data_IF_974687464721
#
_entry.id   IF_974687464721
#
_cell.length_a   1.000
_cell.length_b   1.000
_cell.length_c   1.000
_cell.angle_alpha   90.00
_cell.angle_beta   90.00
_cell.angle_gamma   90.00
#
_symmetry.space_group_name_H-M   'P 1'
#
loop_
_entity.id
_entity.type
_entity.pdbx_description
1 polymer ?
#
# COMPACT_ATOMS: atom_id res chain seq x y z
N UNK A 1 -0.93 -22.65 20.78
CA UNK A 1 0.23 -22.24 20.16
C UNK A 1 -0.16 -21.52 18.87
N UNK A 2 -0.21 -20.43 18.81
CA UNK A 2 -0.24 -19.42 17.93
C UNK A 2 0.27 -20.04 16.54
N UNK A 3 -0.21 -19.99 15.65
CA UNK A 3 0.12 -20.59 14.24
C UNK A 3 1.46 -19.18 13.67
N UNK A 4 1.50 -18.42 14.20
CA UNK A 4 2.28 -17.36 13.33
C UNK A 4 3.10 -16.41 14.57
N UNK A 5 3.78 -16.67 15.00
CA UNK A 5 4.65 -16.42 16.06
C UNK A 5 5.63 -15.05 15.50
N UNK A 6 5.47 -14.03 16.07
CA UNK A 6 6.63 -12.65 15.38
C UNK A 6 7.76 -13.02 15.28
N UNK A 7 8.55 -12.31 14.03
CA UNK A 7 10.86 -12.76 14.71
C UNK A 7 10.42 -11.46 15.30
N UNK A 8 10.12 -10.14 14.68
CA UNK A 8 10.45 -9.11 16.10
C UNK A 8 9.34 -8.12 16.42
N UNK A 9 8.97 -6.79 17.15
CA UNK A 9 7.97 -6.20 17.20
C UNK A 9 6.83 -6.10 16.14
N UNK A 10 5.65 -6.20 16.52
CA UNK A 10 4.21 -6.17 15.37
C UNK A 10 4.47 -5.19 15.47
N UNK A 11 4.25 -5.13 13.53
CA UNK A 11 3.76 -3.38 12.97
C UNK A 11 2.87 -4.31 11.85
N UNK A 12 1.64 -4.38 12.02
CA UNK A 12 0.47 -4.68 10.99
C UNK A 12 -0.72 -3.46 11.43
N UNK A 13 -0.43 -2.57 10.32
CA UNK A 13 -1.18 -1.66 10.13
C UNK A 13 -2.23 -1.35 9.28
N UNK A 14 -1.30 -2.24 7.84
CA UNK A 14 -2.21 -2.26 6.41
C UNK A 14 -3.58 -3.15 6.89
N UNK A 15 -4.51 -2.64 6.44
CA UNK A 15 -5.84 -3.84 6.72
C UNK A 15 -5.98 -4.69 6.09
N UNK A 16 -5.84 -6.41 6.15
CA UNK A 16 -6.59 -6.92 5.64
C UNK A 16 -7.18 -7.40 4.20
N UNK A 17 -6.81 -7.65 3.29
CA UNK A 17 -7.69 -7.03 1.74
C UNK A 17 -8.02 -8.83 1.60
N UNK A 18 -9.55 -8.68 1.27
CA UNK A 18 -10.30 -10.06 0.87
C UNK A 18 -11.38 -9.27 -0.80
N UNK A 19 -10.82 -10.34 -1.40
CA UNK A 19 -11.55 -10.31 -2.60
C UNK A 19 -12.41 -10.99 -3.00
N UNK A 20 -13.26 -11.53 -1.72
CA UNK A 20 -14.12 -12.66 -1.87
C UNK A 20 -13.65 -14.24 -1.90
N UNK A 21 -12.50 -14.42 -1.81
CA UNK A 21 -11.97 -15.69 -2.30
C UNK A 21 -10.67 -16.04 -1.75
N UNK A 22 -9.70 -14.91 -2.07
CA UNK A 22 -8.23 -14.38 -1.03
C UNK A 22 -8.43 -13.44 -0.01
N UNK A 23 -7.88 -14.03 1.30
CA UNK A 23 -7.34 -13.13 2.13
C UNK A 23 -6.19 -12.69 2.35
N UNK A 24 -5.73 -11.57 2.42
CA UNK A 24 -4.08 -10.99 2.16
C UNK A 24 -3.30 -10.44 3.19
N UNK A 25 -2.58 -10.43 3.84
CA UNK A 25 -2.65 -10.11 4.89
C UNK A 25 -0.67 -9.46 4.55
N UNK A 26 -0.21 -8.45 5.33
CA UNK A 26 1.04 -8.16 5.37
C UNK A 26 1.17 -7.46 6.80
N UNK A 27 2.69 -7.51 7.16
CA UNK A 27 3.39 -7.24 8.39
C UNK A 27 5.05 -6.45 7.36
N UNK A 28 5.07 -5.85 8.32
CA UNK A 28 6.65 -4.91 8.26
C UNK A 28 7.56 -6.01 8.20
N UNK A 29 7.64 -6.70 9.49
CA UNK A 29 8.69 -7.75 9.42
C UNK A 29 8.47 -8.86 9.65
N UNK A 30 6.95 -9.16 8.99
CA UNK A 30 6.86 -10.89 8.76
C UNK A 30 6.08 -10.94 7.19
N UNK A 31 5.86 -9.79 6.55
CA UNK A 31 6.32 -9.86 5.34
C UNK A 31 4.94 -10.43 4.89
N UNK A 32 4.24 -11.19 3.98
CA UNK A 32 3.13 -11.58 3.38
C UNK A 32 2.59 -12.71 3.41
N UNK A 33 0.99 -13.02 3.53
CA UNK A 33 0.41 -14.54 4.00
C UNK A 33 -0.58 -14.24 2.77
N UNK A 34 -0.97 -15.26 2.17
CA UNK A 34 -2.04 -15.24 1.13
C UNK A 34 -2.54 -16.69 1.90
N UNK A 35 -4.14 -16.40 2.33
CA UNK A 35 -5.26 -17.10 2.78
C UNK A 35 -6.08 -17.55 1.36
N UNK A 36 -6.63 -18.71 1.40
CA UNK A 36 -7.81 -19.18 0.43
C UNK A 36 -8.86 -19.14 1.34
N UNK A 37 -10.18 -18.65 1.33
CA UNK A 37 -11.10 -18.64 2.22
C UNK A 37 -12.48 -19.73 1.41
N UNK A 38 -12.87 -20.76 2.39
CA UNK A 38 -14.18 -21.80 1.71
C UNK A 38 -14.87 -21.02 2.29
N UNK A 39 -15.64 -21.21 0.87
CA UNK A 39 -17.24 -19.99 0.61
C UNK A 39 -18.29 -21.33 1.59
N UNK A 40 -18.08 -22.76 1.46
CA UNK A 40 -19.13 -23.87 1.68
C UNK A 40 -18.43 -24.18 3.55
N UNK A 41 -17.55 -23.50 4.32
CA UNK A 41 -16.92 -24.19 5.55
C UNK A 41 -16.52 -23.15 5.99
N UNK A 42 -15.94 -22.96 7.48
CA UNK A 42 -15.62 -21.84 8.17
C UNK A 42 -14.13 -22.11 8.29
N UNK A 43 -13.48 -22.16 7.10
CA UNK A 43 -11.43 -22.06 7.41
C UNK A 43 -11.15 -22.08 6.49
N UNK A 44 -9.90 -21.69 6.58
CA UNK A 44 -8.54 -21.17 5.21
C UNK A 44 -7.79 -22.03 4.89
N UNK A 45 -7.44 -21.83 4.03
CA UNK A 45 -5.88 -23.14 3.04
C UNK A 45 -5.53 -21.60 3.02
N UNK A 46 -3.92 -21.87 3.46
CA UNK A 46 -2.63 -21.02 3.25
C UNK A 46 -2.57 -21.28 2.04
N UNK A 47 -2.43 -20.70 0.89
CA UNK A 47 -1.80 -21.07 -0.30
C UNK A 47 -0.10 -20.42 -0.19
N UNK A 48 0.27 -19.47 0.62
CA UNK A 48 1.63 -18.86 0.73
C UNK A 48 1.75 -18.15 2.01
N UNK A 49 3.04 -18.08 2.29
CA UNK A 49 3.67 -17.14 3.63
C UNK A 49 4.87 -16.90 2.93
N UNK A 50 5.18 -15.48 2.74
CA UNK A 50 6.20 -14.98 2.06
C UNK A 50 7.00 -13.89 2.84
N UNK A 51 8.43 -14.10 2.90
CA UNK A 51 9.08 -13.17 4.15
C UNK A 51 10.80 -13.07 3.61
N UNK A 52 11.16 -12.16 3.69
CA UNK A 52 12.76 -11.64 3.57
C UNK A 52 13.17 -11.78 4.47
N UNK A 53 14.61 -11.65 4.31
CA UNK A 53 15.53 -11.85 5.35
C UNK A 53 15.65 -10.50 6.32
N UNK A 54 15.40 -9.84 5.90
CA UNK A 54 14.47 -8.54 6.68
C UNK A 54 13.62 -7.00 6.05
N UNK A 55 13.43 -6.62 6.33
CA UNK A 55 12.24 -5.17 6.16
C UNK A 55 13.37 -4.48 4.86
N UNK A 56 14.46 -5.30 4.69
CA UNK A 56 15.07 -4.39 3.25
C UNK A 56 15.26 -5.13 2.27
N UNK A 57 15.79 -6.47 2.80
CA UNK A 57 16.26 -7.49 1.48
C UNK A 57 14.72 -8.47 1.71
N UNK A 58 13.51 -7.88 1.56
CA UNK A 58 11.75 -8.27 1.52
C UNK A 58 12.25 -9.13 -0.17
N UNK A 59 11.21 -10.79 0.27
CA UNK A 59 10.99 -11.37 -0.53
C UNK A 59 9.75 -11.31 -1.69
N UNK A 60 8.77 -10.54 -0.80
CA UNK A 60 6.68 -9.98 -0.93
C UNK A 60 6.92 -8.83 -0.16
N UNK A 61 6.09 -8.30 -0.48
CA UNK A 61 5.33 -7.55 0.20
C UNK A 61 5.38 -7.42 1.50
N UNK A 62 6.01 -6.17 2.61
CA UNK A 62 6.02 -6.17 3.47
C UNK A 62 5.84 -4.47 3.99
N UNK A 63 4.42 -4.72 3.44
CA UNK A 63 3.63 -3.06 3.88
C UNK A 63 3.96 -2.72 5.62
N UNK A 64 3.77 -1.39 5.69
CA UNK A 64 3.95 -0.86 6.87
C UNK A 64 2.48 -0.29 7.20
N UNK A 65 2.10 1.19 6.18
CA UNK A 65 0.71 1.34 6.69
C UNK A 65 -0.15 0.88 5.43
N UNK A 66 0.36 1.32 4.11
CA UNK A 66 -0.23 1.05 3.07
C UNK A 66 -1.05 -0.29 3.13
N UNK A 67 -2.53 -0.19 2.56
CA UNK A 67 -2.86 -1.36 2.54
C UNK A 67 -2.74 -1.89 1.13
N UNK A 68 -2.56 -2.93 0.57
CA UNK A 68 -2.06 -3.34 -0.98
C UNK A 68 -3.61 -3.55 -1.53
N UNK A 69 -3.70 -3.45 -2.69
CA UNK A 69 -4.54 -4.11 -3.50
C UNK A 69 -4.75 -5.47 -4.16
N UNK A 70 -5.31 -5.91 -4.26
CA UNK A 70 -5.70 -7.21 -4.81
C UNK A 70 -6.48 -6.77 -6.63
N UNK A 71 -5.73 -7.28 -7.77
CA UNK A 71 -6.82 -6.67 -8.55
C UNK A 71 -6.50 -7.95 -9.44
N UNK A 72 -7.83 -8.85 -10.09
CA UNK A 72 -6.94 -9.99 -10.96
C UNK A 72 -5.97 -10.91 -10.42
N UNK A 73 -5.26 -11.39 -10.93
CA UNK A 73 -4.01 -12.25 -11.09
C UNK A 73 -2.59 -11.83 -9.94
N UNK A 74 -3.09 -10.10 -9.59
CA UNK A 74 -2.06 -9.76 -8.99
C UNK A 74 -2.35 -8.92 -8.08
N UNK A 75 -1.18 -8.43 -7.16
CA UNK A 75 -1.42 -7.70 -6.05
C UNK A 75 -0.45 -6.35 -5.82
N UNK A 76 -0.40 -5.16 -5.86
CA UNK A 76 -0.31 -3.95 -5.83
C UNK A 76 -0.13 -3.40 -4.61
N UNK A 77 1.45 -2.74 -4.33
CA UNK A 77 1.30 -2.85 -2.81
C UNK A 77 2.67 -1.49 -2.74
N UNK A 78 2.93 -0.97 -1.63
CA UNK A 78 3.92 -0.70 -1.34
C UNK A 78 4.96 -1.13 -0.34
N UNK A 79 6.03 -1.59 -0.50
CA UNK A 79 7.00 -2.07 0.61
C UNK A 79 7.61 -1.02 1.35
N UNK A 80 7.93 -1.83 2.78
CA UNK A 80 8.84 -1.24 3.68
C UNK A 80 9.50 -0.17 3.38
N UNK A 81 10.06 0.05 2.23
CA UNK A 81 10.99 1.30 2.11
C UNK A 81 10.28 2.05 1.02
N UNK A 82 9.17 1.91 0.76
CA UNK A 82 8.77 2.45 -0.51
C UNK A 82 8.69 1.95 -2.62
N UNK A 83 8.73 1.05 -2.11
CA UNK A 83 8.89 0.54 -3.26
C UNK A 83 7.68 0.12 -3.70
N UNK A 84 6.66 1.02 -5.05
CA UNK A 84 6.02 0.51 -5.39
C UNK A 84 5.90 -1.27 -5.95
N UNK A 85 5.56 -2.18 -6.03
CA UNK A 85 5.46 -3.55 -6.70
C UNK A 85 3.84 -3.77 -7.52
N UNK A 86 4.17 -4.95 -8.35
CA UNK A 86 3.24 -6.01 -8.72
C UNK A 86 4.09 -7.75 -8.16
N UNK A 87 3.14 -7.88 -7.89
CA UNK A 87 3.19 -9.66 -7.34
C UNK A 87 2.65 -10.42 -8.18
N UNK A 88 3.02 -12.03 -8.74
CA UNK A 88 2.13 -12.34 -8.38
C UNK A 88 0.95 -13.20 -7.52
N UNK A 89 -0.62 -13.17 -7.76
CA UNK A 89 -1.14 -13.28 -6.31
C UNK A 89 -1.09 -15.00 -6.23
N UNK A 90 -0.50 -16.13 -7.11
CA UNK A 90 -0.74 -17.24 -7.28
C UNK A 90 0.54 -18.05 -6.16
N UNK A 91 1.96 -16.73 -6.80
CA UNK A 91 3.05 -17.26 -6.13
C UNK A 91 3.61 -16.04 -5.18
N UNK A 92 2.82 -15.10 -4.87
CA UNK A 92 3.34 -14.06 -4.66
C UNK A 92 5.02 -13.67 -4.94
N UNK A 93 5.54 -13.97 -6.29
CA UNK A 93 6.45 -13.22 -6.40
C UNK A 93 6.56 -11.79 -7.17
N UNK A 94 7.84 -11.13 -7.13
CA UNK A 94 8.00 -9.51 -7.56
C UNK A 94 7.95 -10.25 -9.28
N UNK A 95 6.73 -9.05 -9.73
CA UNK A 95 7.17 -9.57 -11.44
C UNK A 95 7.42 -7.85 -11.33
N UNK A 96 7.33 -6.33 -10.87
CA UNK A 96 8.30 -5.61 -10.97
C UNK A 96 8.17 -4.84 -9.56
N UNK A 97 9.29 -3.63 -9.75
CA UNK A 97 9.50 -2.61 -8.74
C UNK A 97 9.23 -1.43 -9.44
N UNK A 98 9.12 -0.41 -9.13
CA UNK A 98 9.07 1.13 -9.01
C UNK A 98 9.32 2.04 -8.02
N UNK A 99 10.31 3.26 -7.89
CA UNK A 99 10.40 3.89 -7.10
C UNK A 99 10.75 5.53 -7.13
N UNK A 100 9.50 5.52 -8.21
CA UNK A 100 9.56 7.00 -8.56
C UNK A 100 7.99 7.56 -7.93
N UNK A 101 6.71 6.65 -7.71
CA UNK A 101 5.35 7.70 -6.91
C UNK A 101 5.81 7.63 -5.19
N UNK A 102 7.01 7.44 -4.78
CA UNK A 102 7.18 8.13 -3.70
C UNK A 102 8.74 7.67 -3.23
N UNK A 103 9.56 8.94 -2.40
CA UNK A 103 10.95 8.60 -2.06
C UNK A 103 11.18 8.00 -1.40
N UNK A 104 12.24 6.96 -1.76
CA UNK A 104 13.08 5.85 -0.92
C UNK A 104 13.75 5.92 0.48
N UNK A 105 12.56 5.64 1.28
CA UNK A 105 13.18 5.70 2.75
C UNK A 105 12.74 5.11 3.95
N UNK A 106 13.10 4.45 4.77
CA UNK A 106 12.31 3.48 5.99
C UNK A 106 11.11 3.90 5.87
N UNK A 107 9.90 3.13 5.63
CA UNK A 107 8.57 4.06 6.23
C UNK A 107 7.82 4.54 5.46
N UNK A 108 8.27 4.83 4.67
CA UNK A 108 7.58 5.51 3.23
C UNK A 108 6.39 4.59 2.69
N UNK A 109 5.36 5.79 2.31
CA UNK A 109 4.23 4.96 2.38
C UNK A 109 3.17 5.58 1.15
N UNK A 110 2.03 4.99 1.17
CA UNK A 110 1.15 5.28 -0.41
C UNK A 110 -0.03 4.68 -0.13
N UNK A 111 -0.74 5.21 0.04
CA UNK A 111 -2.67 5.10 0.08
C UNK A 111 -2.96 4.94 -1.35
N UNK A 112 -3.43 3.50 -1.34
CA UNK A 112 -4.10 3.47 -2.81
C UNK A 112 -5.97 3.07 -3.06
N UNK A 113 -5.79 3.84 -3.56
CA UNK A 113 -7.54 3.34 -3.63
C UNK A 113 -8.30 3.50 -5.02
N UNK A 114 -8.39 2.66 -5.11
CA UNK A 114 -9.01 2.07 -6.29
C UNK A 114 -10.45 2.61 -7.21
N UNK A 115 -10.45 3.02 -8.26
CA UNK A 115 -11.14 4.09 -9.13
C UNK A 115 -11.64 3.55 -10.05
N UNK A 116 -12.72 2.59 -10.32
CA UNK A 116 -12.82 2.08 -11.74
C UNK A 116 -11.36 1.61 -12.68
N UNK A 117 -10.73 1.82 -13.73
CA UNK A 117 -9.29 1.22 -14.32
C UNK A 117 -8.66 2.05 -13.94
N UNK A 118 -8.46 3.19 -12.71
CA UNK A 118 -7.30 3.80 -12.46
C UNK A 118 -7.23 3.77 -10.68
N UNK A 119 -6.58 4.09 -10.11
CA UNK A 119 -5.41 3.62 -9.04
C UNK A 119 -5.19 5.12 -8.08
N UNK A 120 -5.91 5.72 -7.76
CA UNK A 120 -5.40 6.50 -6.59
C UNK A 120 -4.21 6.97 -5.60
N UNK A 121 -3.44 7.59 -5.58
CA UNK A 121 -2.52 7.20 -4.86
C UNK A 121 -1.99 8.34 -4.19
N UNK A 122 -1.94 8.56 -3.25
CA UNK A 122 -1.80 9.38 -2.05
C UNK A 122 -0.16 9.30 -0.89
N UNK A 123 1.05 9.99 -1.64
CA UNK A 123 1.79 9.17 -1.16
C UNK A 123 2.32 10.28 0.35
N UNK A 124 3.13 9.96 1.53
CA UNK A 124 3.45 11.01 2.36
C UNK A 124 4.26 12.37 2.04
N UNK A 125 4.22 12.07 0.58
CA UNK A 125 5.01 13.69 0.91
C UNK A 125 4.12 14.46 0.28
N UNK A 126 2.23 14.03 0.40
CA UNK A 126 0.98 14.93 0.63
C UNK A 126 0.78 15.14 -1.20
N UNK A 127 1.12 14.13 -1.66
CA UNK A 127 1.03 14.71 -3.31
C UNK A 127 -0.03 13.43 -3.92
N UNK A 128 -1.07 13.40 -4.55
CA UNK A 128 -1.94 12.94 -5.08
C UNK A 128 -1.54 12.21 -6.45
N UNK A 129 -1.24 11.45 -7.01
CA UNK A 129 -0.88 10.55 -7.68
C UNK A 129 -2.17 9.90 -8.48
N UNK A 130 -2.15 10.08 -9.98
CA UNK A 130 -3.34 9.06 -10.29
C UNK A 130 -2.70 8.40 -11.37
N UNK A 131 -2.87 7.14 -11.61
CA UNK A 131 -2.70 6.34 -12.58
C UNK A 131 -2.91 4.85 -12.45
N UNK A 132 -2.56 3.77 -13.70
CA UNK A 132 -2.93 2.44 -13.97
C UNK A 132 -1.62 1.67 -13.53
N UNK A 133 -2.06 0.79 -12.56
CA UNK A 133 -1.14 -0.61 -12.10
C UNK A 133 -1.34 -1.89 -13.21
N UNK A 134 -0.55 -2.17 -13.51
CA UNK A 134 -0.51 -3.58 -14.53
C UNK A 134 0.05 -4.32 -14.20
N UNK A 135 -0.04 -5.46 -14.88
CA UNK A 135 1.55 -6.34 -15.36
C UNK A 135 2.75 -5.85 -15.76
N UNK A 136 2.26 -5.14 -16.93
CA UNK A 136 3.79 -4.35 -17.37
C UNK A 136 4.34 -3.35 -16.42
N UNK A 137 3.47 -2.59 -15.55
CA UNK A 137 4.38 -1.28 -14.86
C UNK A 137 3.29 -0.32 -14.11
N UNK A 138 3.75 0.48 -13.25
CA UNK A 138 3.01 1.58 -12.87
C UNK A 138 3.13 2.89 -14.06
N UNK A 139 1.75 3.03 -14.65
CA UNK A 139 1.89 3.89 -15.62
C UNK A 139 0.96 5.48 -14.89
N UNK A 140 1.66 6.33 -14.62
CA UNK A 140 1.63 7.90 -13.88
C UNK A 140 0.68 8.05 -15.41
N UNK A 141 -0.77 9.28 -14.33
CA UNK A 141 -1.58 10.20 -15.49
C UNK A 141 -1.18 11.31 -15.20
N UNK A 142 -1.32 11.55 -13.76
CA UNK A 142 -1.30 13.18 -13.28
C UNK A 142 -0.31 12.55 -12.22
N UNK A 143 0.03 13.87 -11.50
CA UNK A 143 0.49 14.10 -10.06
C UNK A 143 0.02 15.35 -9.78
N UNK A 144 -0.24 15.84 -8.83
CA UNK A 144 -0.67 17.00 -7.62
C UNK A 144 0.15 17.39 -6.20
N UNK A 145 0.87 18.17 -5.96
CA UNK A 145 0.91 18.52 -4.40
C UNK A 145 -0.14 18.95 -3.97
N UNK A 146 -1.06 18.50 -2.24
CA UNK A 146 -2.18 18.74 -1.77
C UNK A 146 -2.08 19.79 -0.58
N UNK A 147 -0.97 19.01 0.02
CA UNK A 147 -0.09 19.39 1.25
C UNK A 147 1.10 19.24 1.60
N UNK A 148 1.45 20.10 2.50
CA UNK A 148 2.59 19.66 2.87
C UNK A 148 2.82 18.71 4.03
N UNK A 149 3.92 17.73 4.27
CA UNK A 149 4.34 17.11 5.35
C UNK A 149 4.50 18.00 6.32
N UNK A 150 4.27 17.45 7.88
CA UNK A 150 4.95 17.62 9.00
C UNK A 150 5.92 17.56 9.41
N UNK A 151 6.85 17.74 10.09
CA UNK A 151 8.16 17.31 10.08
C UNK A 151 8.06 16.79 11.81
N UNK A 152 7.06 17.24 12.63
CA UNK A 152 7.07 16.64 14.58
C UNK A 152 7.73 15.37 14.50
N UNK A 153 7.38 14.37 13.95
CA UNK A 153 7.76 12.93 13.34
C UNK A 153 9.11 12.33 12.78
N UNK A 154 9.37 12.82 11.86
CA UNK A 154 10.22 12.37 10.79
C UNK A 154 11.11 13.67 10.38
N UNK A 155 11.34 14.44 10.88
CA UNK A 155 12.02 15.86 10.31
C UNK A 155 13.67 15.34 9.49
N UNK A 156 14.00 14.31 9.89
CA UNK A 156 15.46 13.95 9.16
C UNK A 156 14.66 13.33 7.44
N UNK A 157 13.46 13.17 7.63
CA UNK A 157 13.07 12.71 5.90
C UNK A 157 12.12 14.53 5.64
N UNK A 158 12.42 15.54 6.00
CA UNK A 158 11.88 16.05 5.44
C UNK A 158 10.09 16.13 6.02
N UNK A 159 9.72 15.63 6.42
CA UNK A 159 8.51 15.18 7.30
C UNK A 159 7.41 14.33 6.44
N UNK A 160 6.23 13.64 7.15
CA UNK A 160 5.92 12.56 6.22
C UNK A 160 4.46 13.51 6.76
N UNK A 161 3.14 12.66 5.41
CA UNK A 161 1.44 12.83 6.01
C UNK A 161 1.25 11.20 5.56
N UNK A 162 1.11 10.98 6.65
CA UNK A 162 0.71 9.54 6.89
C UNK A 162 -1.01 9.60 7.42
N UNK A 163 -1.58 10.25 7.39
CA UNK A 163 -2.98 10.20 7.22
C UNK A 163 -3.51 9.75 5.84
N UNK A 164 -4.71 8.77 5.64
CA UNK A 164 -4.98 8.02 4.94
C UNK A 164 -6.51 9.21 4.28
N UNK A 165 -6.33 9.60 2.68
CA UNK A 165 -7.03 10.28 2.31
C UNK A 165 -8.49 10.19 2.62
N UNK A 166 -9.89 10.87 2.73
CA UNK A 166 -10.45 10.50 2.21
C UNK A 166 -11.53 11.41 0.98
N UNK A 167 -12.34 10.41 0.25
CA UNK A 167 -13.10 10.28 -0.90
C UNK A 167 -14.51 10.82 -0.74
N UNK A 168 -15.06 11.86 -0.88
CA UNK A 168 -16.31 12.04 -1.13
C UNK A 168 -16.70 13.12 -1.69
N UNK A 169 -18.24 13.20 -2.16
CA UNK A 169 -18.85 14.26 -3.54
C UNK A 169 -18.00 14.75 -4.43
N UNK A 170 -17.07 14.22 -4.75
CA UNK A 170 -16.13 14.22 -6.05
C UNK A 170 -14.65 15.37 -5.36
N UNK A 171 -14.82 15.18 -4.26
CA UNK A 171 -13.76 15.90 -3.31
C UNK A 171 -12.94 14.58 -2.68
N UNK A 172 -11.37 15.44 -2.56
CA UNK A 172 -10.70 14.60 -1.57
C UNK A 172 -10.20 15.21 -0.43
N UNK A 173 -10.24 14.82 0.52
CA UNK A 173 -9.73 15.58 2.31
C UNK A 173 -8.78 14.69 2.72
N UNK A 174 -7.91 15.80 3.03
CA UNK A 174 -6.30 15.14 3.40
C UNK A 174 -6.23 16.02 4.74
N UNK A 175 -5.53 15.46 5.95
CA UNK A 175 -5.07 16.26 6.59
C UNK A 175 -3.10 15.82 6.89
N UNK A 176 -2.51 17.05 7.50
CA UNK A 176 -1.53 16.99 8.26
C UNK A 176 -1.80 17.11 10.13
N UNK A 177 -0.49 17.22 10.58
CA UNK A 177 -0.88 17.54 12.01
C UNK A 177 -1.78 18.94 12.52
N UNK A 178 -1.42 20.05 10.97
CA UNK A 178 -1.48 21.35 11.01
C UNK A 178 -2.95 21.82 10.46
N UNK A 179 -3.58 21.14 9.80
CA UNK A 179 -4.23 21.48 9.00
C UNK A 179 -5.14 20.35 8.29
N UNK A 180 -6.61 21.07 7.85
CA UNK A 180 -7.50 19.46 6.69
C UNK A 180 -7.47 20.46 5.36
N UNK A 181 -7.45 20.05 4.29
CA UNK A 181 -7.22 20.76 2.82
C UNK A 181 -8.84 19.66 2.17
N UNK A 182 -9.07 20.13 1.75
CA UNK A 182 -10.51 19.98 0.74
C UNK A 182 -9.94 20.17 -0.67
N UNK A 183 -10.20 19.09 -1.49
CA UNK A 183 -9.68 19.61 -3.19
C UNK A 183 -11.39 18.91 -4.07
N UNK A 184 -11.19 19.58 -5.41
CA UNK A 184 -12.44 19.32 -6.10
C UNK A 184 -11.43 18.46 -6.90
N UNK A 185 -12.16 17.58 -7.72
CA UNK A 185 -11.67 16.63 -8.21
C UNK A 185 -12.06 16.15 -9.20
N UNK A 186 -13.83 17.33 -9.98
CA UNK A 186 -14.33 17.52 -11.15
C UNK A 186 -13.55 18.43 -12.07
N UNK A 187 -12.49 18.97 -11.56
CA UNK A 187 -11.49 19.75 -12.20
C UNK A 187 -10.75 19.11 -13.44
N UNK A 188 -10.66 19.24 -14.42
CA UNK A 188 -10.03 18.53 -15.53
C UNK A 188 -8.71 18.77 -15.26
N UNK A 189 -8.00 18.32 -15.84
CA UNK A 189 -6.46 18.74 -15.74
C UNK A 189 -6.40 19.36 -16.78
#
# INVERSE_FOLDING_TARGET
AHPFAPQKMVITIATPVFDGRHLLATSFYDGSLLLKVHQDKLSVEKLWQRRGDSEVKTDALHCCISTPILQGEHIYGVDSHGELRCLDLTTGDRIWEDLTAVPKARWSNIHLVRNADKVWMFNERGELLIGRLTPEGFHEISRTRLIEPTTDQLNQRGGVCWAHPAFANRRIYIRNDKELVCADLATKP
#
